data_IF_859592120730
#
_entry.id   IF_859592120730
#
_cell.length_a   1.000
_cell.length_b   1.000
_cell.length_c   1.000
_cell.angle_alpha   90.00
_cell.angle_beta   90.00
_cell.angle_gamma   90.00
#
_symmetry.space_group_name_H-M   'P 1'
#
loop_
_entity.id
_entity.type
_entity.pdbx_description
1 polymer ?
#
# COMPACT_ATOMS: atom_id res chain seq x y z
N UNK A 1 45.31 -41.11 -3.63
CA UNK A 1 44.28 -40.63 -4.13
C UNK A 1 42.95 -40.03 -5.33
N UNK A 2 43.11 -40.07 -6.45
CA UNK A 2 41.83 -38.72 -7.14
C UNK A 2 40.85 -38.64 -6.43
N UNK A 3 40.45 -37.11 -6.15
CA UNK A 3 39.28 -36.85 -5.55
C UNK A 3 38.27 -37.39 -6.71
N UNK A 4 37.31 -38.13 -6.43
CA UNK A 4 36.29 -37.89 -7.01
C UNK A 4 35.51 -36.87 -7.38
N UNK A 5 34.62 -36.67 -8.89
CA UNK A 5 33.43 -35.53 -8.81
C UNK A 5 32.30 -35.82 -8.27
N UNK A 6 31.94 -34.95 -7.64
CA UNK A 6 30.55 -35.29 -7.38
C UNK A 6 29.71 -34.05 -7.29
N UNK A 7 28.39 -34.55 -7.60
CA UNK A 7 27.29 -34.02 -8.00
C UNK A 7 26.05 -34.26 -6.52
N UNK A 8 25.31 -33.79 -5.88
CA UNK A 8 24.57 -33.70 -4.65
C UNK A 8 23.07 -33.51 -5.66
N UNK A 9 21.80 -33.85 -5.35
CA UNK A 9 20.54 -33.60 -5.75
C UNK A 9 20.17 -33.49 -4.20
N UNK A 10 19.30 -32.62 -3.67
CA UNK A 10 19.14 -32.93 -2.10
C UNK A 10 17.92 -34.05 -2.20
N UNK A 11 17.64 -34.73 -1.54
CA UNK A 11 16.98 -36.19 -1.48
C UNK A 11 16.40 -37.04 -2.91
N UNK A 12 17.78 -37.12 -3.75
CA UNK A 12 17.68 -37.68 -5.35
C UNK A 12 19.00 -38.66 -4.92
N UNK A 13 20.12 -38.58 -4.64
CA UNK A 13 20.96 -38.98 -4.47
C UNK A 13 22.23 -38.13 -5.24
N UNK A 14 23.76 -38.76 -4.99
CA UNK A 14 25.21 -38.21 -5.41
C UNK A 14 25.59 -38.99 -6.62
N UNK A 15 25.65 -38.03 -7.85
CA UNK A 15 26.35 -38.59 -9.14
C UNK A 15 28.09 -38.78 -8.79
N UNK A 16 28.27 -39.63 -9.24
CA UNK A 16 29.84 -39.09 -9.06
C UNK A 16 30.47 -40.16 -10.18
N UNK A 17 31.66 -39.68 -10.96
CA UNK A 17 32.99 -39.98 -11.67
C UNK A 17 34.02 -39.49 -11.49
N UNK A 18 35.07 -39.85 -12.17
CA UNK A 18 36.74 -39.95 -11.97
C UNK A 18 37.06 -38.75 -12.80
N UNK A 19 36.03 -38.34 -14.22
CA UNK A 19 36.24 -36.84 -15.08
C UNK A 19 35.18 -36.09 -15.21
N UNK A 20 34.85 -34.94 -15.69
CA UNK A 20 33.66 -33.92 -16.39
C UNK A 20 33.47 -34.63 -17.37
N UNK A 21 33.98 -35.30 -18.49
CA UNK A 21 33.85 -35.97 -19.15
C UNK A 21 32.98 -37.28 -18.92
N UNK A 22 33.44 -38.23 -17.95
CA UNK A 22 32.47 -38.77 -17.35
C UNK A 22 31.31 -38.97 -17.00
N UNK A 23 31.34 -37.72 -15.72
CA UNK A 23 30.02 -37.33 -14.96
C UNK A 23 29.16 -36.76 -16.75
N UNK A 24 29.59 -35.78 -17.35
CA UNK A 24 28.60 -35.61 -18.62
C UNK A 24 27.54 -36.83 -19.03
N UNK A 25 29.02 -38.04 -19.52
CA UNK A 25 28.28 -39.20 -20.22
C UNK A 25 27.75 -39.93 -19.53
N UNK A 26 27.59 -39.92 -18.00
CA UNK A 26 26.94 -40.65 -17.05
C UNK A 26 25.17 -40.19 -17.08
N UNK A 27 25.26 -38.61 -16.83
CA UNK A 27 24.15 -38.08 -16.80
C UNK A 27 23.15 -37.93 -18.22
N UNK A 28 23.73 -38.00 -19.23
CA UNK A 28 23.09 -38.58 -20.53
C UNK A 28 22.62 -39.64 -20.34
N UNK A 29 23.27 -40.73 -20.12
CA UNK A 29 22.77 -42.18 -20.63
C UNK A 29 21.72 -42.44 -19.46
N UNK A 30 21.86 -41.63 -18.15
CA UNK A 30 20.77 -41.80 -17.06
C UNK A 30 19.51 -41.12 -17.60
N UNK A 31 20.12 -40.39 -18.51
CA UNK A 31 18.66 -39.32 -19.10
C UNK A 31 17.75 -39.74 -20.42
N UNK A 32 18.77 -40.78 -21.16
CA UNK A 32 18.19 -41.91 -21.91
C UNK A 32 17.34 -42.81 -21.50
N UNK A 33 17.88 -43.59 -20.90
CA UNK A 33 17.71 -44.22 -19.84
C UNK A 33 16.00 -44.25 -19.51
N UNK A 34 15.58 -42.83 -18.44
CA UNK A 34 14.65 -42.51 -17.80
C UNK A 34 13.65 -41.59 -19.10
N UNK A 35 13.95 -41.02 -20.24
CA UNK A 35 13.51 -40.89 -21.53
C UNK A 35 12.44 -42.19 -21.87
N UNK A 36 13.67 -43.03 -22.35
CA UNK A 36 13.09 -44.78 -22.73
C UNK A 36 11.42 -45.13 -22.42
N UNK A 37 11.68 -44.95 -20.95
CA UNK A 37 10.83 -45.70 -20.15
C UNK A 37 9.21 -45.01 -20.36
N UNK A 38 9.29 -44.01 -20.76
CA UNK A 38 7.89 -42.81 -20.78
C UNK A 38 8.20 -42.32 -22.68
N UNK A 39 7.91 -43.14 -23.43
CA UNK A 39 7.29 -43.28 -24.45
C UNK A 39 6.35 -41.80 -25.31
N UNK A 40 6.92 -40.82 -26.20
CA UNK A 40 5.68 -39.88 -26.38
C UNK A 40 4.36 -40.63 -26.52
N UNK A 41 2.85 -40.12 -25.86
CA UNK A 41 1.79 -40.78 -26.18
C UNK A 41 1.19 -41.89 -25.34
N UNK A 42 1.56 -42.12 -24.18
CA UNK A 42 0.81 -43.03 -23.17
C UNK A 42 -0.08 -41.75 -22.23
N UNK A 43 -1.22 -42.04 -22.80
CA UNK A 43 -2.43 -41.35 -22.14
C UNK A 43 -2.01 -41.58 -20.55
N UNK A 44 -1.36 -40.32 -19.23
CA UNK A 44 -1.67 -41.05 -18.00
C UNK A 44 -2.89 -40.17 -17.96
N UNK A 45 -3.80 -40.96 -16.84
CA UNK A 45 -5.59 -40.49 -17.05
C UNK A 45 -5.79 -39.08 -15.72
N UNK A 46 -4.19 -38.77 -15.73
CA UNK A 46 -4.19 -37.62 -14.84
C UNK A 46 -3.95 -36.01 -16.00
N UNK A 47 -5.13 -35.74 -17.21
CA UNK A 47 -5.20 -35.31 -18.14
C UNK A 47 -4.91 -33.37 -18.40
N UNK A 48 -4.80 -32.98 -17.28
CA UNK A 48 -4.21 -31.51 -16.99
C UNK A 48 -2.60 -31.33 -15.93
N UNK A 49 -1.96 -32.11 -16.85
CA UNK A 49 -0.63 -32.30 -16.17
C UNK A 49 0.62 -32.39 -17.24
N UNK A 50 -0.07 -32.31 -18.77
CA UNK A 50 0.85 -32.17 -19.74
C UNK A 50 2.02 -31.34 -19.87
N UNK A 51 2.15 -30.59 -18.88
CA UNK A 51 3.32 -29.44 -18.47
C UNK A 51 4.39 -30.06 -17.68
N UNK A 52 3.61 -31.10 -16.87
CA UNK A 52 4.65 -31.56 -15.63
C UNK A 52 5.68 -32.60 -16.48
N UNK A 53 5.49 -33.43 -17.65
CA UNK A 53 6.33 -34.13 -18.53
C UNK A 53 7.53 -33.29 -18.47
N UNK A 54 7.66 -32.20 -19.48
CA UNK A 54 8.67 -31.89 -19.80
C UNK A 54 9.45 -30.92 -18.75
N UNK A 55 9.03 -30.64 -17.36
CA UNK A 55 9.59 -30.14 -16.26
C UNK A 55 10.15 -31.14 -15.30
N UNK A 56 9.66 -32.92 -15.47
CA UNK A 56 9.91 -33.64 -14.53
C UNK A 56 11.64 -33.97 -14.73
N UNK A 57 11.84 -33.67 -15.98
CA UNK A 57 13.48 -34.16 -16.71
C UNK A 57 14.37 -33.27 -16.43
N UNK A 58 14.81 -32.53 -15.64
CA UNK A 58 15.95 -31.60 -15.86
C UNK A 58 16.87 -32.07 -16.11
N UNK A 59 17.06 -33.33 -16.32
CA UNK A 59 18.75 -33.48 -16.55
C UNK A 59 19.20 -33.14 -17.43
N UNK A 60 19.18 -32.36 -18.93
CA UNK A 60 19.19 -30.86 -19.96
C UNK A 60 19.97 -29.90 -18.84
N UNK A 61 19.50 -29.11 -17.69
CA UNK A 61 19.56 -28.22 -16.77
C UNK A 61 21.03 -28.81 -16.35
N UNK A 62 20.62 -30.13 -15.74
CA UNK A 62 21.81 -30.51 -14.77
C UNK A 62 22.85 -30.51 -15.68
N UNK A 63 23.03 -30.86 -17.26
CA UNK A 63 24.05 -31.02 -17.73
C UNK A 63 24.73 -30.18 -18.10
N UNK A 64 23.98 -28.93 -18.43
CA UNK A 64 24.63 -27.49 -19.08
C UNK A 64 25.06 -26.74 -17.42
N UNK A 65 24.41 -26.99 -16.09
CA UNK A 65 25.24 -26.52 -14.83
C UNK A 65 26.48 -26.93 -14.74
N UNK A 66 26.89 -28.64 -15.28
CA UNK A 66 28.08 -29.38 -15.05
C UNK A 66 28.82 -29.04 -16.28
N UNK A 67 28.38 -28.16 -17.52
CA UNK A 67 29.27 -27.84 -18.62
C UNK A 67 30.27 -26.73 -18.11
N UNK A 68 29.12 -25.50 -17.38
CA UNK A 68 29.66 -24.22 -17.23
C UNK A 68 30.24 -24.52 -15.49
N UNK A 69 29.82 -25.43 -15.26
CA UNK A 69 30.76 -25.34 -13.96
C UNK A 69 32.09 -25.83 -13.63
N UNK A 70 33.07 -25.21 -13.07
CA UNK A 70 34.90 -25.59 -12.67
C UNK A 70 35.14 -27.01 -12.11
N UNK A 71 35.78 -27.64 -12.76
CA UNK A 71 36.22 -29.30 -12.06
C UNK A 71 36.80 -28.97 -10.48
N UNK A 72 37.23 -27.65 -9.82
CA UNK A 72 37.21 -27.48 -8.16
C UNK A 72 36.10 -27.18 -7.93
N UNK A 73 34.85 -26.26 -8.66
CA UNK A 73 33.60 -26.31 -7.77
C UNK A 73 32.90 -27.66 -7.76
N UNK A 74 33.10 -28.53 -8.77
CA UNK A 74 32.91 -29.96 -8.67
C UNK A 74 33.58 -30.80 -7.89
N UNK A 75 34.35 -30.57 -7.64
CA UNK A 75 34.86 -31.51 -6.38
C UNK A 75 34.85 -30.69 -4.81
N UNK A 76 34.01 -29.86 -4.79
CA UNK A 76 33.64 -29.45 -3.70
C UNK A 76 32.00 -29.70 -3.25
N UNK A 77 31.50 -30.57 -4.06
CA UNK A 77 30.13 -31.17 -4.15
C UNK A 77 28.91 -29.92 -4.63
N UNK A 78 28.67 -29.84 -5.67
CA UNK A 78 27.68 -28.96 -6.44
C UNK A 78 26.32 -29.07 -6.23
N UNK A 79 25.63 -28.55 -5.02
CA UNK A 79 24.44 -28.59 -4.55
C UNK A 79 23.21 -28.32 -5.90
N UNK A 80 22.56 -28.98 -6.53
CA UNK A 80 21.44 -28.41 -7.15
C UNK A 80 20.03 -28.27 -6.63
N UNK A 81 19.81 -27.28 -5.84
CA UNK A 81 18.74 -27.17 -5.39
C UNK A 81 17.53 -26.51 -6.21
N UNK A 82 16.21 -27.09 -6.38
CA UNK A 82 15.57 -27.05 -7.16
C UNK A 82 15.42 -27.75 -8.36
N UNK A 83 16.21 -28.56 -8.40
CA UNK A 83 16.69 -29.36 -9.88
C UNK A 83 15.92 -30.53 -9.57
N UNK A 84 14.97 -31.03 -10.34
CA UNK A 84 13.92 -31.88 -10.49
C UNK A 84 14.51 -33.17 -11.42
N UNK A 85 15.33 -34.31 -10.84
CA UNK A 85 16.14 -35.33 -11.47
C UNK A 85 15.86 -37.02 -10.89
N UNK A 86 15.75 -37.76 -11.57
CA UNK A 86 15.27 -39.01 -11.32
C UNK A 86 16.19 -39.58 -10.23
N UNK A 87 16.10 -40.55 -9.55
CA UNK A 87 17.43 -40.87 -8.87
C UNK A 87 18.65 -41.77 -9.49
N UNK A 88 20.14 -41.71 -9.87
CA UNK A 88 20.57 -42.84 -10.51
C UNK A 88 20.89 -43.63 -10.35
N UNK A 89 20.02 -44.98 -11.05
CA UNK A 89 20.56 -46.06 -11.28
C UNK A 89 21.41 -46.80 -10.71
N UNK A 90 22.44 -46.58 -9.93
CA UNK A 90 23.38 -46.98 -9.28
C UNK A 90 22.74 -46.64 -7.38
N UNK A 91 21.82 -46.05 -7.54
CA UNK A 91 21.64 -46.10 -5.75
C UNK A 91 20.25 -46.99 -5.66
N UNK A 92 19.68 -47.48 -4.27
CA UNK A 92 18.64 -48.51 -4.24
C UNK A 92 17.37 -48.36 -4.79
N UNK A 93 16.68 -47.00 -4.55
CA UNK A 93 15.91 -46.83 -5.28
C UNK A 93 15.91 -46.68 -6.56
N UNK A 94 16.60 -45.84 -7.18
CA UNK A 94 17.33 -46.34 -8.89
C UNK A 94 17.42 -47.63 -9.07
N UNK A 95 17.72 -48.67 -8.80
CA UNK A 95 17.82 -50.27 -9.01
C UNK A 95 16.24 -50.38 -8.99
N UNK A 96 15.83 -50.30 -7.81
CA UNK A 96 14.32 -50.99 -8.00
C UNK A 96 13.84 -50.12 -8.76
N UNK A 97 13.16 -48.86 -8.98
CA UNK A 97 13.16 -48.57 -10.52
C UNK A 97 13.28 -48.63 -11.64
N UNK A 98 14.74 -49.31 -12.30
CA UNK A 98 14.91 -49.79 -12.99
C UNK A 98 14.32 -51.21 -13.35
N UNK A 99 14.59 -51.91 -12.13
CA UNK A 99 14.02 -53.15 -12.25
C UNK A 99 12.24 -53.32 -12.05
N UNK A 100 11.87 -52.94 -11.74
CA UNK A 100 10.44 -52.48 -12.07
C UNK A 100 10.06 -51.49 -13.34
N UNK A 101 10.85 -50.99 -14.12
CA UNK A 101 10.32 -50.15 -15.51
C UNK A 101 11.44 -51.55 -16.88
N UNK A 102 11.72 -52.73 -15.91
CA UNK A 102 12.20 -53.52 -17.52
C UNK A 102 11.11 -54.72 -16.83
N UNK A 103 10.52 -54.70 -16.20
CA UNK A 103 8.90 -55.86 -16.22
C UNK A 103 8.17 -55.20 -17.15
N UNK A 104 7.62 -56.37 -18.37
CA UNK A 104 6.47 -55.79 -19.42
C UNK A 104 4.74 -55.19 -18.79
N UNK A 105 5.03 -55.90 -16.85
CA UNK A 105 4.14 -55.47 -16.35
C UNK A 105 2.94 -53.86 -16.42
N UNK A 106 2.15 -53.51 -17.26
CA UNK A 106 1.30 -52.40 -17.00
C UNK A 106 1.41 -51.58 -15.61
N UNK A 107 0.98 -52.45 -14.74
CA UNK A 107 0.89 -52.18 -13.01
C UNK A 107 2.27 -51.80 -12.45
N UNK A 108 3.17 -52.06 -13.06
CA UNK A 108 4.89 -51.65 -12.33
C UNK A 108 5.32 -50.75 -13.05
N UNK A 109 4.74 -49.84 -14.09
CA UNK A 109 4.96 -48.85 -15.19
C UNK A 109 3.50 -48.01 -13.92
N UNK A 110 2.06 -48.43 -13.92
CA UNK A 110 1.64 -47.45 -13.03
C UNK A 110 2.30 -46.96 -11.61
N UNK A 111 3.05 -47.88 -10.93
CA UNK A 111 3.44 -47.96 -9.47
C UNK A 111 4.66 -47.14 -9.59
N UNK A 112 5.29 -47.46 -10.67
CA UNK A 112 6.49 -46.31 -11.12
C UNK A 112 5.99 -44.85 -11.69
N UNK A 113 4.99 -44.53 -12.04
CA UNK A 113 4.14 -43.46 -12.65
C UNK A 113 4.19 -42.75 -11.00
N UNK A 114 3.05 -43.49 -10.08
CA UNK A 114 2.83 -43.29 -8.56
C UNK A 114 4.02 -42.74 -7.85
N UNK A 115 4.79 -43.30 -7.53
CA UNK A 115 6.01 -42.90 -6.73
C UNK A 115 6.83 -41.93 -7.21
N UNK A 116 6.89 -41.62 -8.32
CA UNK A 116 7.46 -40.34 -8.81
C UNK A 116 6.57 -38.87 -8.85
N UNK A 117 5.23 -39.53 -9.11
CA UNK A 117 4.46 -37.96 -8.72
C UNK A 117 4.47 -37.91 -7.46
N UNK A 118 4.39 -38.50 -6.32
CA UNK A 118 4.25 -38.69 -5.30
C UNK A 118 5.43 -38.19 -4.84
N UNK A 119 6.73 -38.29 -4.57
CA UNK A 119 8.36 -37.41 -4.78
C UNK A 119 8.48 -36.17 -5.05
N UNK A 120 7.76 -35.77 -6.40
CA UNK A 120 8.00 -34.67 -7.45
C UNK A 120 7.44 -33.84 -6.06
N UNK A 121 6.34 -34.03 -5.21
CA UNK A 121 5.28 -33.09 -5.11
C UNK A 121 5.47 -32.58 -3.52
N UNK A 122 6.33 -33.92 -2.87
CA UNK A 122 7.29 -33.12 -1.63
C UNK A 122 8.37 -32.46 -2.25
N UNK A 123 9.20 -32.08 -3.06
CA UNK A 123 9.80 -31.39 -3.67
C UNK A 123 9.51 -29.74 -3.46
N UNK A 124 8.12 -29.28 -3.67
CA UNK A 124 7.77 -28.06 -4.04
C UNK A 124 7.23 -27.14 -3.05
N UNK A 125 8.09 -27.59 -1.43
CA UNK A 125 7.79 -26.84 -0.11
C UNK A 125 6.07 -26.59 -0.30
N UNK A 126 5.36 -27.20 -0.55
CA UNK A 126 3.89 -27.19 -0.21
C UNK A 126 3.43 -26.82 1.28
N UNK A 127 2.74 -25.70 1.32
CA UNK A 127 2.52 -24.94 2.71
C UNK A 127 1.24 -26.24 3.40
N UNK A 128 1.60 -26.27 4.37
CA UNK A 128 1.47 -27.51 5.72
C UNK A 128 0.11 -27.98 5.77
N UNK A 129 -0.67 -27.09 5.24
CA UNK A 129 -2.19 -27.05 5.56
C UNK A 129 -2.92 -27.64 3.86
N UNK A 130 -2.10 -27.77 2.80
CA UNK A 130 -2.60 -29.04 1.84
C UNK A 130 -2.41 -29.86 1.49
N UNK A 131 -1.35 -30.58 2.66
CA UNK A 131 -0.48 -31.64 2.80
C UNK A 131 -1.74 -33.20 3.72
N UNK A 132 -3.18 -32.58 4.20
CA UNK A 132 -3.81 -33.52 4.90
C UNK A 132 -4.69 -33.96 3.89
N UNK A 133 -5.20 -33.92 3.03
CA UNK A 133 -6.13 -34.07 1.68
C UNK A 133 -5.21 -35.10 0.90
N UNK A 134 -3.75 -34.45 0.47
CA UNK A 134 -3.37 -35.15 -0.67
C UNK A 134 -2.80 -36.93 -0.03
N UNK A 135 -2.06 -36.50 1.62
CA UNK A 135 -1.33 -37.45 2.33
C UNK A 135 -2.40 -39.00 2.18
N UNK A 136 -3.83 -38.32 2.79
CA UNK A 136 -4.63 -39.73 2.66
C UNK A 136 -4.68 -40.35 1.67
N UNK A 137 -4.72 -39.70 -0.06
CA UNK A 137 -4.18 -40.56 -1.14
C UNK A 137 -3.27 -41.14 -1.60
N UNK A 138 -2.47 -40.27 -0.90
CA UNK A 138 -0.83 -40.88 -1.16
C UNK A 138 -0.37 -42.14 -0.69
N UNK A 139 -1.30 -42.24 0.32
CA UNK A 139 -1.28 -43.14 1.66
C UNK A 139 -1.96 -44.58 0.99
N UNK A 140 -3.38 -44.33 0.14
CA UNK A 140 -3.69 -45.69 -0.25
C UNK A 140 -3.11 -46.15 -1.46
N UNK A 141 -2.23 -44.69 -2.13
CA UNK A 141 -1.55 -45.47 -3.23
C UNK A 141 -0.27 -45.94 -3.04
N UNK A 142 0.12 -46.01 -1.77
CA UNK A 142 1.31 -46.51 -1.33
C UNK A 142 0.84 -47.66 -1.00
N UNK A 143 0.05 -47.90 -0.46
CA UNK A 143 -0.49 -49.31 0.21
C UNK A 143 -0.68 -50.13 -1.06
N UNK A 144 -1.41 -49.59 -1.95
CA UNK A 144 -1.67 -50.47 -3.49
C UNK A 144 -0.15 -50.91 -3.93
N UNK A 145 0.76 -50.15 -3.83
CA UNK A 145 2.32 -50.24 -4.10
C UNK A 145 2.62 -51.67 -3.57
N UNK A 146 3.21 -51.28 -2.14
CA UNK A 146 3.28 -52.26 -1.37
C UNK A 146 2.52 -53.98 -1.74
N UNK A 147 1.36 -53.67 -1.70
CA UNK A 147 0.62 -55.02 -2.36
C UNK A 147 1.11 -55.71 -3.65
N UNK A 148 1.46 -54.70 -4.79
CA UNK A 148 2.41 -55.06 -5.50
C UNK A 148 3.25 -55.43 -5.72
N UNK A 149 4.22 -55.01 -4.97
CA UNK A 149 5.02 -55.35 -3.88
C UNK A 149 5.39 -57.06 -3.58
N UNK A 150 4.56 -56.96 -2.74
CA UNK A 150 4.31 -58.33 -2.08
C UNK A 150 4.09 -59.52 -3.16
N UNK A 151 2.91 -59.12 -4.29
CA UNK A 151 2.57 -60.19 -5.49
C UNK A 151 4.03 -60.47 -6.28
N UNK A 152 4.94 -58.98 -6.30
CA UNK A 152 6.90 -59.41 -6.81
C UNK A 152 7.33 -60.73 -6.07
N UNK A 153 7.28 -60.29 -4.60
CA UNK A 153 8.02 -61.05 -3.87
C UNK A 153 7.64 -62.71 -3.66
N UNK A 154 6.70 -62.68 -3.88
CA UNK A 154 5.63 -64.32 -4.29
C UNK A 154 5.80 -64.86 -5.12
N UNK A 155 5.87 -63.72 -6.49
CA UNK A 155 6.23 -64.31 -7.77
C UNK A 155 7.80 -64.56 -8.06
N UNK A 156 8.29 -64.26 -7.71
CA UNK A 156 10.12 -64.68 -7.07
C UNK A 156 10.26 -66.06 -6.43
N UNK A 157 9.42 -65.97 -5.50
CA UNK A 157 9.48 -67.17 -4.56
C UNK A 157 9.15 -68.43 -5.70
N UNK A 158 8.09 -68.26 -6.57
CA UNK A 158 7.61 -69.57 -7.43
C UNK A 158 8.65 -69.77 -8.47
N UNK A 159 9.62 -68.97 -9.01
CA UNK A 159 10.53 -69.39 -9.78
C UNK A 159 11.77 -69.90 -9.69
N UNK A 160 11.67 -70.61 -8.53
CA UNK A 160 12.91 -71.86 -8.32
C UNK A 160 12.99 -73.12 -8.22
N UNK A 161 13.57 -73.97 -9.60
CA UNK A 161 13.41 -75.07 -9.91
C UNK A 161 13.29 -76.15 -8.49
N UNK A 162 12.06 -76.99 -8.36
CA UNK A 162 12.36 -78.21 -7.71
C UNK A 162 12.95 -79.87 -8.35
N UNK A 163 13.60 -80.08 -7.53
CA UNK A 163 13.60 -81.91 -6.93
C UNK A 163 14.73 -82.34 -6.10
N UNK A 164 15.42 -81.52 -5.87
CA UNK A 164 16.46 -82.04 -4.89
C UNK A 164 16.63 -81.83 -3.19
N UNK A 165 16.09 -80.52 -3.26
CA UNK A 165 15.81 -80.17 -2.17
C UNK A 165 14.83 -80.98 -1.24
N UNK A 166 13.82 -82.32 -1.53
CA UNK A 166 12.79 -82.42 -0.72
C UNK A 166 13.22 -83.50 0.67
N UNK A 167 14.38 -83.94 0.76
CA UNK A 167 15.13 -85.05 1.46
C UNK A 167 15.18 -84.10 2.66
N UNK A 168 16.09 -82.96 2.09
CA UNK A 168 16.63 -81.82 3.14
C UNK A 168 15.44 -80.68 4.15
N UNK A 169 14.46 -80.57 3.28
CA UNK A 169 13.27 -79.95 3.86
C UNK A 169 12.72 -81.12 5.09
N UNK A 170 12.48 -81.91 4.54
CA UNK A 170 11.94 -82.99 5.60
C UNK A 170 12.56 -82.99 6.76
N UNK A 171 14.10 -82.93 7.17
CA UNK A 171 15.31 -83.15 8.06
C UNK A 171 15.05 -81.84 8.70
N UNK A 172 14.75 -80.60 8.44
CA UNK A 172 14.59 -79.52 8.45
C UNK A 172 13.36 -79.24 9.45
N UNK A 173 12.35 -79.55 8.77
CA UNK A 173 10.76 -79.66 9.01
C UNK A 173 10.92 -79.89 10.62
N UNK A 174 11.35 -80.95 10.39
CA UNK A 174 10.93 -81.44 12.02
C UNK A 174 11.93 -81.11 13.53
N UNK A 175 13.04 -80.30 12.89
CA UNK A 175 13.46 -79.50 14.18
C UNK A 175 13.06 -78.23 14.09
N UNK A 176 12.49 -78.03 13.01
CA UNK A 176 11.80 -76.42 13.33
C UNK A 176 10.57 -76.61 13.59
N UNK A 177 9.54 -77.31 13.57
CA UNK A 177 8.62 -77.71 14.76
C UNK A 177 8.79 -77.18 16.39
N UNK A 178 10.18 -78.00 16.85
CA UNK A 178 10.04 -78.00 18.23
C UNK A 178 10.82 -76.56 18.52
N UNK A 179 11.37 -75.40 17.45
CA UNK A 179 12.03 -74.70 17.24
C UNK A 179 10.76 -73.32 17.16
N UNK A 180 10.16 -73.69 16.26
CA UNK A 180 8.76 -73.13 16.21
C UNK A 180 7.62 -73.01 16.74
N UNK A 181 7.39 -73.51 17.44
CA UNK A 181 6.44 -73.39 18.92
C UNK A 181 7.68 -72.60 20.13
N UNK A 182 8.65 -72.70 20.45
CA UNK A 182 9.26 -72.07 21.17
C UNK A 182 9.54 -70.83 20.65
N UNK A 183 9.78 -70.44 19.12
CA UNK A 183 9.62 -69.12 18.42
C UNK A 183 8.19 -68.26 18.73
N UNK A 184 7.25 -69.05 18.41
CA UNK A 184 5.48 -68.83 18.08
C UNK A 184 4.94 -67.96 19.56
N UNK A 185 5.42 -69.11 20.61
CA UNK A 185 5.34 -68.59 21.80
C UNK A 185 6.11 -67.19 22.17
N UNK A 186 7.33 -66.74 21.64
CA UNK A 186 8.26 -66.08 22.06
C UNK A 186 7.27 -64.74 20.91
N UNK A 187 6.82 -65.30 20.17
CA UNK A 187 6.55 -64.11 19.33
C UNK A 187 4.89 -63.50 19.55
N UNK A 188 4.26 -64.64 20.68
CA UNK A 188 3.06 -63.80 20.60
C UNK A 188 3.68 -63.29 21.86
N UNK A 189 4.43 -63.38 22.38
CA UNK A 189 4.94 -62.37 23.93
C UNK A 189 5.63 -61.06 23.32
N UNK A 190 6.12 -60.76 22.52
CA UNK A 190 6.61 -60.05 21.88
C UNK A 190 5.39 -58.91 21.30
N UNK A 191 4.60 -59.80 20.43
CA UNK A 191 3.15 -58.64 19.71
C UNK A 191 2.42 -58.36 20.73
N UNK A 192 2.19 -59.02 21.85
CA UNK A 192 1.36 -58.79 23.28
C UNK A 192 2.10 -57.40 23.29
N UNK A 193 3.24 -57.49 24.26
CA UNK A 193 4.00 -56.68 24.33
C UNK A 193 4.60 -54.98 23.04
N UNK A 194 4.53 -56.00 22.25
CA UNK A 194 4.30 -54.70 21.20
C UNK A 194 3.01 -54.00 20.88
N UNK A 195 1.75 -54.76 20.78
CA UNK A 195 0.63 -53.76 21.00
C UNK A 195 0.18 -53.22 22.52
N UNK A 196 1.06 -53.38 23.44
CA UNK A 196 0.41 -52.39 24.40
C UNK A 196 1.44 -51.20 24.24
N UNK A 197 2.42 -51.08 24.33
CA UNK A 197 3.39 -50.16 23.91
C UNK A 197 3.07 -48.83 22.74
N UNK A 198 2.49 -49.77 21.66
CA UNK A 198 1.44 -49.11 20.33
C UNK A 198 0.85 -48.66 21.20
N UNK A 199 -0.64 -49.18 22.13
CA UNK A 199 -1.61 -48.86 22.52
C UNK A 199 -1.11 -47.10 23.52
N UNK A 200 0.37 -47.12 24.42
CA UNK A 200 0.72 -46.31 24.74
C UNK A 200 1.01 -44.88 23.80
N UNK A 201 1.67 -45.40 23.07
CA UNK A 201 1.88 -44.00 21.64
C UNK A 201 1.15 -43.89 21.04
N UNK A 202 0.14 -44.69 20.77
CA UNK A 202 -1.16 -43.51 20.51
C UNK A 202 -1.95 -42.91 20.97
N UNK A 203 -2.03 -43.69 22.29
CA UNK A 203 -2.80 -42.64 23.59
C UNK A 203 -1.95 -41.13 23.33
N UNK A 204 -0.52 -41.39 24.01
CA UNK A 204 0.60 -40.06 24.14
C UNK A 204 0.02 -39.15 22.53
N UNK A 205 0.13 -39.81 21.15
CA UNK A 205 0.22 -39.36 19.99
C UNK A 205 -1.66 -38.22 19.92
N UNK A 206 -2.63 -38.74 20.42
CA UNK A 206 -3.49 -38.53 20.20
C UNK A 206 -3.88 -37.19 21.77
N UNK A 207 -2.93 -37.18 22.31
CA UNK A 207 -2.88 -36.05 23.61
C UNK A 207 -2.25 -34.79 22.78
N UNK A 208 -1.17 -35.31 22.09
CA UNK A 208 -0.87 -34.27 21.71
C UNK A 208 -1.21 -33.49 20.60
N UNK A 209 -2.48 -34.48 20.06
CA UNK A 209 -3.05 -33.96 19.05
C UNK A 209 -4.45 -32.62 19.29
N UNK A 210 -4.69 -33.51 20.53
CA UNK A 210 -5.67 -32.31 21.30
C UNK A 210 -5.24 -31.43 21.81
N UNK A 211 -3.57 -31.44 22.44
CA UNK A 211 -3.04 -30.11 22.50
C UNK A 211 -2.68 -29.27 21.08
N UNK A 212 -2.33 -29.63 20.31
CA UNK A 212 -2.53 -28.88 19.01
C UNK A 212 -3.17 -28.61 18.32
N UNK A 213 -4.33 -28.95 18.62
CA UNK A 213 -5.71 -28.64 18.06
C UNK A 213 -5.93 -27.42 19.08
N UNK A 214 -6.15 -27.49 20.52
CA UNK A 214 -6.21 -26.49 21.39
C UNK A 214 -5.55 -25.30 21.61
N UNK A 215 -4.51 -25.29 20.91
CA UNK A 215 -3.28 -24.29 20.41
C UNK A 215 -4.03 -23.65 19.10
N UNK A 216 -3.64 -24.45 18.35
CA UNK A 216 -4.50 -23.44 16.99
C UNK A 216 -5.47 -22.84 17.05
N UNK A 217 -6.98 -23.86 17.59
CA UNK A 217 -7.71 -22.84 17.99
C UNK A 217 -8.05 -21.42 18.75
N UNK A 218 -6.90 -21.32 19.62
CA UNK A 218 -6.43 -20.12 20.67
C UNK A 218 -6.12 -19.66 19.70
N UNK A 219 -5.12 -19.49 19.37
CA UNK A 219 -4.18 -18.78 17.94
C UNK A 219 -4.94 -18.23 16.59
N UNK A 220 -6.25 -18.87 16.48
CA UNK A 220 -7.22 -18.51 15.12
C UNK A 220 -8.11 -17.79 16.31
N UNK A 221 -8.88 -17.78 17.09
CA UNK A 221 -10.00 -16.70 18.18
C UNK A 221 -8.63 -15.92 18.50
N UNK A 222 -7.70 -15.83 19.02
CA UNK A 222 -7.03 -14.18 19.33
C UNK A 222 -6.74 -13.57 17.96
N UNK A 223 -6.58 -14.63 17.22
CA UNK A 223 -6.38 -13.96 15.65
C UNK A 223 -7.80 -13.08 15.33
N UNK A 224 -8.63 -13.30 15.09
CA UNK A 224 -9.86 -12.99 15.01
C UNK A 224 -10.03 -11.63 15.81
N UNK A 225 -9.72 -11.63 17.46
CA UNK A 225 -10.15 -10.65 17.81
C UNK A 225 -9.30 -9.53 17.83
N UNK A 226 -7.74 -9.44 17.39
CA UNK A 226 -7.21 -9.17 17.00
C UNK A 226 -7.27 -8.31 15.62
N UNK A 227 -7.70 -8.97 15.01
CA UNK A 227 -8.41 -8.40 13.77
C UNK A 227 -9.51 -7.31 13.90
N UNK A 228 -10.62 -7.74 14.65
CA UNK A 228 -11.53 -6.76 14.88
C UNK A 228 -11.74 -5.92 15.46
N UNK A 229 -10.47 -5.60 16.55
CA UNK A 229 -10.04 -5.17 17.38
C UNK A 229 -9.03 -3.90 16.28
N UNK A 230 -8.22 -4.36 15.45
CA UNK A 230 -7.42 -3.34 14.59
C UNK A 230 -8.51 -2.65 13.42
N UNK A 231 -9.75 -3.20 13.34
CA UNK A 231 -10.68 -2.52 11.89
C UNK A 231 -11.53 -1.73 12.34
N UNK A 232 -12.26 -2.05 13.94
CA UNK A 232 -12.76 -1.40 15.36
C UNK A 232 -11.69 0.27 15.09
N UNK A 233 -10.56 0.35 15.28
CA UNK A 233 -9.65 1.56 15.55
C UNK A 233 -9.01 1.85 14.27
N UNK A 234 -9.14 1.47 13.19
CA UNK A 234 -8.72 1.89 12.29
C UNK A 234 -9.90 2.59 11.26
N UNK A 235 -10.65 1.91 11.51
CA UNK A 235 -12.49 2.69 11.52
C UNK A 235 -12.65 4.17 11.92
N UNK A 236 -12.46 3.83 13.20
CA UNK A 236 -12.20 4.95 14.05
C UNK A 236 -11.59 6.49 14.27
N UNK A 237 -10.18 6.01 13.27
CA UNK A 237 -8.88 6.69 13.23
C UNK A 237 -9.43 7.24 11.94
N UNK A 238 -9.88 6.60 10.82
CA UNK A 238 -10.28 7.30 9.86
C UNK A 238 -11.76 7.77 9.62
N UNK A 239 -12.07 7.90 10.23
CA UNK A 239 -13.58 8.69 10.51
C UNK A 239 -13.08 9.81 11.10
N UNK A 240 -12.37 9.84 12.33
CA UNK A 240 -11.50 11.24 12.69
C UNK A 240 -11.02 12.14 11.69
N UNK A 241 -10.10 10.84 10.49
CA UNK A 241 -9.27 12.22 9.97
C UNK A 241 -9.68 12.54 8.74
N UNK A 242 -10.87 12.07 8.24
CA UNK A 242 -12.23 12.32 6.65
C UNK A 242 -12.92 13.51 7.61
N UNK A 243 -13.10 13.43 8.99
CA UNK A 243 -14.10 15.10 9.81
C UNK A 243 -13.22 15.84 9.65
N UNK A 244 -11.71 15.65 10.01
CA UNK A 244 -11.14 16.94 10.06
C UNK A 244 -10.58 17.33 8.98
N UNK A 245 -10.29 16.64 8.01
CA UNK A 245 -10.10 17.19 6.47
C UNK A 245 -11.53 17.92 5.89
N UNK A 246 -12.88 17.84 6.26
CA UNK A 246 -13.63 17.94 5.48
C UNK A 246 -14.05 20.00 7.06
N UNK A 247 -13.36 20.09 7.97
CA UNK A 247 -13.12 21.45 8.05
C UNK A 247 -11.49 21.79 8.24
N UNK A 248 -10.72 21.59 6.96
CA UNK A 248 -9.87 22.07 7.22
C UNK A 248 -9.78 22.56 5.77
N UNK A 249 -10.25 22.42 5.22
CA UNK A 249 -10.96 23.30 3.69
C UNK A 249 -11.55 24.74 3.75
N UNK A 250 -12.73 24.46 4.79
CA UNK A 250 -13.20 25.96 4.83
C UNK A 250 -12.26 26.91 5.65
N UNK A 251 -11.39 26.70 6.61
CA UNK A 251 -10.31 27.20 7.40
C UNK A 251 -9.25 27.81 6.53
N UNK A 252 -8.88 26.94 5.65
CA UNK A 252 -7.91 27.30 4.81
C UNK A 252 -8.44 28.09 3.90
N UNK A 253 -9.65 28.07 3.51
CA UNK A 253 -10.55 28.97 2.64
C UNK A 253 -10.30 30.16 2.97
N UNK A 254 -11.23 30.33 4.47
CA UNK A 254 -11.18 31.75 5.53
C UNK A 254 -10.15 32.20 5.77
N UNK A 255 -9.05 31.64 6.28
CA UNK A 255 -7.47 32.40 6.18
C UNK A 255 -6.76 32.81 4.93
N UNK A 256 -6.79 32.33 3.78
CA UNK A 256 -7.05 32.91 2.56
C UNK A 256 -7.17 34.68 2.14
N UNK A 257 -8.95 34.56 2.71
CA UNK A 257 -9.46 35.53 2.30
C UNK A 257 -9.33 36.25 2.88
N UNK A 258 -8.73 36.05 4.54
CA UNK A 258 -8.38 37.19 5.17
C UNK A 258 -7.48 37.93 4.81
N UNK A 259 -6.15 37.12 4.57
CA UNK A 259 -4.87 37.23 3.85
C UNK A 259 -5.35 38.54 2.59
N UNK A 260 -5.87 37.98 1.85
CA UNK A 260 -6.63 38.68 0.44
C UNK A 260 -6.79 39.92 0.86
N UNK A 261 -7.57 40.31 2.04
CA UNK A 261 -8.39 41.50 2.00
C UNK A 261 -7.37 42.29 2.81
N UNK A 262 -6.41 41.52 3.69
CA UNK A 262 -5.66 42.80 4.55
C UNK A 262 -4.33 43.34 4.17
N UNK A 263 -3.84 41.99 2.51
CA UNK A 263 -2.66 42.59 1.94
C UNK A 263 -3.25 43.51 0.81
N UNK A 264 -4.54 43.53 0.87
CA UNK A 264 -5.24 44.72 -0.38
C UNK A 264 -5.73 46.20 -0.05
N UNK A 265 -5.77 46.04 1.41
CA UNK A 265 -6.12 47.10 2.00
C UNK A 265 -5.08 47.98 2.60
N UNK A 266 -3.56 47.10 2.97
CA UNK A 266 -2.27 47.31 2.89
C UNK A 266 -1.20 48.27 1.77
N UNK A 267 -2.22 47.53 1.00
CA UNK A 267 -1.17 48.20 -0.41
C UNK A 267 -2.10 49.64 -0.95
N UNK A 268 -3.46 49.62 -0.34
CA UNK A 268 -4.09 50.70 -0.82
C UNK A 268 -3.74 51.67 -0.12
N UNK A 269 -3.67 51.62 1.60
CA UNK A 269 -3.15 52.56 2.43
C UNK A 269 -1.47 52.74 2.04
N UNK A 270 -0.49 51.91 1.45
CA UNK A 270 0.90 52.08 1.02
C UNK A 270 0.48 53.17 0.19
N UNK A 271 0.05 52.95 -1.10
CA UNK A 271 -0.32 53.93 -1.80
C UNK A 271 -0.63 55.48 -1.44
N UNK A 272 -2.09 55.03 -0.41
CA UNK A 272 -2.31 56.58 0.10
C UNK A 272 -1.30 57.26 0.93
N UNK A 273 -0.95 56.82 1.49
CA UNK A 273 0.24 57.51 2.14
C UNK A 273 1.28 58.22 1.47
N UNK A 274 1.39 57.40 -0.04
CA UNK A 274 2.84 58.19 -1.09
C UNK A 274 2.17 58.75 -2.11
N UNK A 275 0.81 58.64 -1.94
CA UNK A 275 -0.04 60.76 -2.84
C UNK A 275 -0.24 61.13 -2.32
N UNK A 276 -0.27 61.03 -0.36
CA UNK A 276 -0.40 62.31 0.28
C UNK A 276 0.77 62.75 0.50
N UNK A 277 2.29 62.22 0.53
CA UNK A 277 3.12 62.71 0.20
C UNK A 277 3.67 63.55 -1.18
N UNK A 278 3.32 62.63 -1.93
CA UNK A 278 3.53 63.72 -3.43
C UNK A 278 3.05 64.86 -3.01
N UNK A 279 1.37 64.70 -2.57
CA UNK A 279 0.97 66.34 -3.13
C UNK A 279 1.40 66.83 -1.91
N UNK A 280 1.56 66.77 -0.49
CA UNK A 280 2.75 67.40 0.46
C UNK A 280 3.74 68.37 -0.40
N UNK A 281 4.73 67.70 -0.86
CA UNK A 281 5.98 67.34 -1.21
C UNK A 281 5.77 68.55 -2.43
N UNK A 282 4.34 68.22 -3.85
CA UNK A 282 4.17 69.15 -4.75
C UNK A 282 4.04 70.47 -4.14
N UNK A 283 2.98 70.58 -3.21
CA UNK A 283 1.94 71.61 -2.50
C UNK A 283 3.52 72.64 -1.91
N UNK A 284 4.39 72.12 -1.30
CA UNK A 284 5.56 72.64 -0.82
C UNK A 284 6.67 72.95 -1.75
N UNK A 285 6.80 72.34 -2.76
CA UNK A 285 8.03 72.78 -3.91
C UNK A 285 7.35 73.74 -4.79
N UNK A 286 5.84 73.73 -5.08
CA UNK A 286 5.17 74.87 -6.11
C UNK A 286 5.11 76.15 -5.16
N UNK A 287 4.93 76.21 -3.89
CA UNK A 287 4.97 77.61 -2.91
C UNK A 287 6.29 77.38 -2.65
N UNK A 288 7.52 76.96 -2.44
CA UNK A 288 8.73 77.65 -2.93
C UNK A 288 9.16 78.18 -4.15
N UNK A 289 8.70 77.06 -5.28
CA UNK A 289 9.00 77.78 -6.62
C UNK A 289 8.47 78.69 -7.75
N UNK A 290 7.01 78.85 -7.25
CA UNK A 290 6.11 79.52 -7.75
C UNK A 290 5.53 80.81 -7.08
N UNK A 291 5.62 80.84 -4.72
CA UNK A 291 5.10 81.52 -4.29
C UNK A 291 5.13 83.20 -5.06
N UNK A 292 6.20 83.83 -5.56
CA UNK A 292 6.45 85.24 -5.76
C UNK A 292 5.18 85.26 -6.95
N UNK A 293 5.46 84.26 -7.61
CA UNK A 293 4.24 84.60 -9.27
C UNK A 293 2.54 84.44 -8.35
N UNK A 294 2.44 83.80 -7.33
CA UNK A 294 1.02 83.61 -6.80
C UNK A 294 0.77 84.77 -5.94
N UNK A 295 1.88 85.26 -4.92
CA UNK A 295 1.34 86.39 -4.53
C UNK A 295 1.33 87.65 -5.78
N UNK A 296 2.38 88.10 -6.82
CA UNK A 296 1.98 89.02 -8.00
C UNK A 296 1.05 88.66 -8.48
N UNK A 297 0.49 87.95 -8.36
CA UNK A 297 -1.22 87.20 -9.23
C UNK A 297 -2.15 88.08 -8.41
N UNK A 298 -2.31 88.63 -7.41
CA UNK A 298 -3.24 89.27 -6.55
C UNK A 298 -3.20 90.78 -6.90
N UNK A 299 -2.26 91.38 -7.00
CA UNK A 299 -2.01 92.75 -6.94
C UNK A 299 -1.18 93.34 -8.52
N UNK A 300 -1.87 94.19 -9.24
CA UNK A 300 -1.42 94.75 -10.09
C UNK A 300 -0.99 96.53 -10.17
N UNK A 301 0.58 97.07 -9.55
CA UNK A 301 0.44 98.27 -9.51
C UNK A 301 0.02 98.99 -10.90
N UNK A 302 -0.68 100.09 -10.77
CA UNK A 302 -1.24 100.62 -12.14
C UNK A 302 -1.18 101.73 -12.23
N UNK A 303 -0.06 102.78 -12.24
CA UNK A 303 0.12 104.18 -11.87
C UNK A 303 -0.56 104.52 -12.97
N UNK A 304 -1.06 105.76 -12.95
CA UNK A 304 -1.83 107.01 -13.92
C UNK A 304 -0.65 107.74 -14.24
N UNK A 305 -0.79 107.80 -15.83
CA UNK A 305 0.31 108.71 -16.90
C UNK A 305 0.05 109.58 -16.42
N UNK A 306 -0.61 110.45 -16.02
CA UNK A 306 -0.83 112.05 -15.35
C UNK A 306 -0.12 112.21 -14.34
N UNK A 307 0.18 111.43 -13.34
CA UNK A 307 0.44 111.64 -12.20
C UNK A 307 1.16 110.56 -11.98
N UNK A 308 2.89 110.56 -11.91
CA UNK A 308 3.86 109.31 -11.30
C UNK A 308 4.00 109.13 -9.95
N UNK A 309 3.25 109.90 -8.77
CA UNK A 309 3.35 109.21 -7.49
C UNK A 309 2.08 108.93 -6.62
N UNK A 310 0.70 108.90 -7.58
CA UNK A 310 -0.06 107.97 -7.28
C UNK A 310 -0.38 106.56 -7.86
N UNK A 311 0.34 105.50 -7.63
CA UNK A 311 -0.05 104.18 -7.36
C UNK A 311 -0.60 103.49 -6.86
N UNK A 312 -2.07 102.96 -7.49
CA UNK A 312 -2.64 101.98 -6.33
C UNK A 312 -2.78 100.59 -6.89
N UNK A 313 -3.25 100.05 -6.05
CA UNK A 313 -2.80 98.82 -6.00
C UNK A 313 -4.10 98.13 -6.02
N UNK A 314 -4.46 97.64 -7.40
CA UNK A 314 -5.42 97.16 -8.31
C UNK A 314 -5.65 95.46 -8.15
N UNK A 315 -6.80 95.01 -7.41
CA UNK A 315 -6.85 93.53 -7.12
C UNK A 315 -6.89 92.85 -9.16
N UNK A 316 -6.15 92.10 -9.14
CA UNK A 316 -5.83 90.95 -10.40
C UNK A 316 -6.92 90.50 -10.70
N UNK A 317 -7.91 90.07 -11.66
CA UNK A 317 -8.64 89.07 -11.73
C UNK A 317 -8.19 87.43 -11.25
N UNK A 318 -6.89 87.70 -11.72
CA UNK A 318 -6.24 86.34 -11.83
C UNK A 318 -6.09 85.55 -10.04
N UNK A 319 -5.68 86.45 -9.40
CA UNK A 319 -5.78 86.11 -7.77
C UNK A 319 -7.15 85.02 -7.20
N UNK A 320 -8.30 85.59 -7.09
CA UNK A 320 -9.28 84.68 -7.17
C UNK A 320 -9.78 83.22 -7.82
N UNK A 321 -9.02 83.63 -9.17
CA UNK A 321 -8.80 82.15 -9.97
C UNK A 321 -8.34 81.17 -9.34
N UNK A 322 -6.57 81.39 -9.43
CA UNK A 322 -5.69 80.86 -8.85
C UNK A 322 -6.17 79.79 -7.17
N UNK A 323 -6.74 81.27 -5.87
CA UNK A 323 -7.48 80.39 -4.94
C UNK A 323 -8.36 79.38 -5.57
N UNK A 324 -9.09 79.74 -6.13
CA UNK A 324 -10.58 78.66 -6.83
C UNK A 324 -10.25 77.34 -7.09
N UNK A 325 -9.11 77.44 -7.94
CA UNK A 325 -8.16 76.53 -8.13
C UNK A 325 -8.11 75.26 -7.35
N UNK A 326 -7.35 76.18 -6.15
CA UNK A 326 -6.71 75.46 -5.08
C UNK A 326 -7.69 74.88 -4.13
N UNK A 327 -8.70 75.48 -3.91
CA UNK A 327 -10.22 75.30 -3.00
C UNK A 327 -10.53 73.78 -4.18
N UNK A 328 -10.90 73.90 -4.98
CA UNK A 328 -11.26 72.92 -5.76
C UNK A 328 -10.39 71.49 -5.58
N UNK A 329 -8.94 71.58 -5.98
CA UNK A 329 -8.28 70.53 -5.52
C UNK A 329 -8.80 70.10 -4.26
N UNK A 330 -8.46 70.79 -2.59
CA UNK A 330 -8.05 70.69 -1.90
C UNK A 330 -9.35 69.96 -1.37
N UNK A 331 -10.48 70.05 -1.90
CA UNK A 331 -12.34 69.72 -2.12
C UNK A 331 -12.42 68.38 -2.51
N UNK A 332 -11.62 67.76 -3.58
CA UNK A 332 -11.52 66.86 -4.62
C UNK A 332 -10.78 65.78 -3.64
N UNK A 333 -9.54 66.18 -2.67
CA UNK A 333 -8.77 65.95 -2.11
C UNK A 333 -9.59 65.17 -0.95
N UNK A 334 -10.20 65.92 -0.37
CA UNK A 334 -11.39 65.86 1.05
C UNK A 334 -11.92 64.47 0.36
N UNK A 335 -12.69 64.84 -0.45
CA UNK A 335 -13.74 63.42 -1.23
C UNK A 335 -13.02 61.89 -1.42
N UNK A 336 -11.71 62.29 -1.85
CA UNK A 336 -11.34 61.06 -1.97
C UNK A 336 -10.80 60.17 -1.14
N UNK A 337 -10.07 61.32 0.27
CA UNK A 337 -9.85 60.51 1.53
C UNK A 337 -11.47 60.01 1.90
N UNK A 338 -12.39 60.60 1.76
CA UNK A 338 -13.74 60.21 2.52
C UNK A 338 -14.03 58.47 1.77
N UNK A 339 -13.78 58.40 0.74
CA UNK A 339 -13.98 56.88 -0.35
C UNK A 339 -12.70 56.03 0.36
N UNK A 340 -11.69 56.27 0.45
CA UNK A 340 -10.63 55.54 0.80
C UNK A 340 -10.93 55.27 2.48
N UNK A 341 -11.28 56.42 3.11
CA UNK A 341 -11.49 55.71 4.83
C UNK A 341 -13.09 54.68 4.72
N UNK A 342 -13.83 55.02 3.56
CA UNK A 342 -14.98 54.02 3.44
C UNK A 342 -14.43 52.47 3.20
N UNK A 343 -13.45 52.31 2.06
CA UNK A 343 -12.84 50.87 1.76
C UNK A 343 -11.99 50.51 2.57
N UNK A 344 -11.27 51.01 3.45
CA UNK A 344 -10.37 50.64 4.41
C UNK A 344 -11.43 49.91 5.75
N UNK A 345 -12.62 51.00 5.50
CA UNK A 345 -13.16 50.16 7.20
C UNK A 345 -13.66 49.06 6.93
N UNK A 346 -14.34 48.93 5.26
CA UNK A 346 -15.35 47.83 5.04
C UNK A 346 -14.13 46.42 4.98
N UNK A 347 -12.67 47.20 3.99
CA UNK A 347 -11.86 45.87 4.36
C UNK A 347 -11.91 44.97 5.82
N UNK A 348 -11.41 45.93 6.50
CA UNK A 348 -11.36 45.60 7.94
C UNK A 348 -12.18 44.63 8.74
N UNK A 349 -13.54 45.65 8.33
CA UNK A 349 -14.76 44.54 8.98
C UNK A 349 -14.97 43.14 8.16
N UNK A 350 -14.46 42.92 6.80
CA UNK A 350 -14.21 41.49 6.13
C UNK A 350 -13.57 40.55 6.80
N UNK A 351 -12.09 41.31 6.94
CA UNK A 351 -11.14 40.76 7.81
C UNK A 351 -11.81 40.01 9.44
N UNK A 352 -12.27 40.81 10.08
CA UNK A 352 -12.69 40.49 10.99
C UNK A 352 -13.81 39.50 10.86
N UNK A 353 -14.98 39.33 9.92
CA UNK A 353 -15.74 38.45 9.87
C UNK A 353 -15.25 37.13 9.56
N UNK A 354 -14.27 37.06 8.46
CA UNK A 354 -13.15 36.12 8.28
C UNK A 354 -12.35 35.40 9.58
N UNK A 355 -12.35 36.00 10.59
CA UNK A 355 -11.68 35.71 11.68
C UNK A 355 -12.32 35.39 12.18
N UNK A 356 -13.87 35.76 12.63
CA UNK A 356 -14.88 35.22 13.60
C UNK A 356 -14.90 33.87 12.80
N UNK A 357 -15.66 33.49 11.71
CA UNK A 357 -16.19 32.13 11.07
C UNK A 357 -14.67 31.15 11.19
N UNK A 358 -13.43 31.88 10.85
CA UNK A 358 -12.06 30.73 11.54
C UNK A 358 -12.53 30.21 12.58
N UNK A 359 -12.81 31.26 13.90
CA UNK A 359 -13.03 30.80 15.43
C UNK A 359 -13.75 29.63 15.29
N UNK A 360 -15.16 30.00 14.91
CA UNK A 360 -16.18 29.37 14.94
C UNK A 360 -16.22 27.55 14.57
N UNK A 361 -15.52 27.67 13.43
CA UNK A 361 -15.22 26.15 12.54
C UNK A 361 -13.97 25.73 13.86
N UNK A 362 -12.67 26.33 14.07
CA UNK A 362 -11.81 25.76 14.78
C UNK A 362 -12.43 25.29 16.21
N UNK A 363 -13.23 25.84 16.96
CA UNK A 363 -14.07 25.91 17.93
C UNK A 363 -14.93 24.50 18.18
N UNK A 364 -16.00 24.55 16.80
CA UNK A 364 -16.43 23.30 16.64
C UNK A 364 -16.21 21.99 15.84
N UNK A 365 -14.80 22.18 15.51
CA UNK A 365 -13.68 21.01 15.16
C UNK A 365 -13.05 20.17 16.69
N UNK A 366 -13.07 21.66 17.66
CA UNK A 366 -12.60 21.24 19.13
C UNK A 366 -13.68 20.29 19.95
N UNK A 367 -14.81 20.90 19.66
CA UNK A 367 -16.29 19.98 20.40
C UNK A 367 -16.29 18.80 20.00
N UNK A 368 -16.61 18.92 18.42
CA UNK A 368 -16.50 17.31 17.52
C UNK A 368 -15.34 16.46 18.18
N UNK A 369 -14.07 16.73 18.48
CA UNK A 369 -13.08 15.77 19.02
C UNK A 369 -13.28 15.96 20.32
N UNK A 370 -14.46 16.57 21.58
CA UNK A 370 -14.24 16.12 22.40
C UNK A 370 -15.37 15.73 23.09
N UNK A 371 -16.39 14.96 22.00
CA UNK A 371 -17.93 14.20 21.48
C UNK A 371 -18.58 14.80 22.37
N UNK A 372 -18.66 16.34 22.33
CA UNK A 372 -19.66 17.04 23.35
C UNK A 372 -21.21 17.75 22.83
N UNK A 373 -21.45 17.41 21.47
CA UNK A 373 -21.77 17.93 20.57
C UNK A 373 -22.54 16.59 19.90
N UNK A 374 -24.10 16.70 20.06
CA UNK A 374 -24.84 15.94 19.07
C UNK A 374 -25.12 16.28 17.95
N UNK A 375 -25.19 15.33 17.26
CA UNK A 375 -25.78 15.47 15.71
C UNK A 375 -26.57 16.19 14.98
N UNK A 376 -27.46 16.27 16.01
CA UNK A 376 -28.79 17.26 15.99
C UNK A 376 -28.48 18.83 16.00
N UNK A 377 -27.26 19.77 16.51
CA UNK A 377 -26.87 20.74 16.67
C UNK A 377 -25.71 21.52 15.57
N UNK A 378 -25.40 19.96 14.60
CA UNK A 378 -24.68 20.01 13.83
C UNK A 378 -25.43 21.72 12.53
N UNK A 379 -26.39 21.30 12.23
CA UNK A 379 -27.36 22.19 11.09
C UNK A 379 -27.46 23.70 12.09
N UNK A 380 -27.56 23.68 13.12
CA UNK A 380 -28.03 24.95 13.97
C UNK A 380 -26.31 25.81 14.08
N UNK A 381 -25.43 25.21 13.90
CA UNK A 381 -23.51 25.69 14.32
C UNK A 381 -23.43 26.03 12.48
N UNK A 382 -23.54 25.01 12.01
CA UNK A 382 -23.76 25.53 9.95
C UNK A 382 -24.27 26.83 9.70
N UNK A 383 -25.46 26.66 10.26
CA UNK A 383 -25.99 28.12 9.69
C UNK A 383 -25.92 29.35 10.64
N UNK A 384 -24.96 29.20 11.85
CA UNK A 384 -24.78 30.20 12.35
C UNK A 384 -22.86 30.55 11.75
N UNK A 385 -21.74 29.41 11.30
CA UNK A 385 -20.79 30.15 10.61
C UNK A 385 -21.17 30.52 9.05
N UNK A 386 -22.21 29.96 8.35
CA UNK A 386 -22.50 30.24 7.08
C UNK A 386 -23.90 31.20 7.09
N UNK A 387 -23.70 31.68 7.92
CA UNK A 387 -24.93 32.92 8.31
C UNK A 387 -24.20 34.32 6.99
N UNK A 388 -25.23 35.18 5.98
CA UNK A 388 -24.63 35.83 5.98
C UNK A 388 -23.97 36.99 5.97
N UNK A 389 -22.43 36.97 6.44
CA UNK A 389 -22.48 38.73 7.51
C UNK A 389 -23.44 39.66 7.15
N UNK A 390 -24.53 39.69 8.29
CA UNK A 390 -25.01 40.77 8.33
C UNK A 390 -23.59 42.18 8.52
N UNK A 391 -23.23 42.25 6.78
CA UNK A 391 -22.29 43.61 6.67
C UNK A 391 -23.61 44.48 7.11
N UNK A 392 -23.39 45.23 8.27
CA UNK A 392 -23.97 46.60 8.42
C UNK A 392 -23.60 47.23 7.23
N UNK A 393 -24.16 47.23 5.66
CA UNK A 393 -24.36 48.71 5.29
C UNK A 393 -24.93 49.68 6.07
N UNK A 394 -23.64 50.82 6.38
CA UNK A 394 -24.02 51.80 6.87
C UNK A 394 -25.25 52.55 6.61
N UNK A 395 -26.55 52.79 7.44
CA UNK A 395 -27.41 53.89 7.25
C UNK A 395 -26.14 55.00 6.86
N UNK A 396 -26.55 54.97 5.58
CA UNK A 396 -25.56 56.02 5.01
C UNK A 396 -25.33 57.21 5.32
N UNK A 397 -24.44 57.64 6.68
CA UNK A 397 -24.60 58.77 7.04
C UNK A 397 -23.49 59.95 6.06
N UNK A 398 -23.64 59.80 5.11
CA UNK A 398 -22.88 60.16 3.50
C UNK A 398 -23.81 60.95 2.63
N UNK A 399 -25.62 60.12 2.84
CA UNK A 399 -26.43 61.41 1.53
C UNK A 399 -26.23 63.04 2.35
N UNK A 400 -25.29 63.23 1.78
CA UNK A 400 -24.95 64.58 2.09
C UNK A 400 -25.90 65.95 1.64
N UNK A 401 -27.18 65.39 0.67
CA UNK A 401 -28.27 65.63 1.05
C UNK A 401 -29.47 64.64 1.38
N UNK A 402 -29.83 64.91 2.80
CA UNK A 402 -30.63 64.05 3.50
C UNK A 402 -32.11 63.95 2.85
N UNK A 403 -32.45 63.16 2.75
CA UNK A 403 -33.64 62.17 1.69
C UNK A 403 -34.45 62.97 2.73
N UNK A 404 -34.60 63.82 3.81
CA UNK A 404 -35.13 64.68 4.31
C UNK A 404 -35.24 65.70 3.50
N UNK A 405 -34.40 66.46 3.37
CA UNK A 405 -34.22 67.83 2.41
C UNK A 405 -35.29 67.24 1.47
N UNK A 406 -34.67 66.38 0.66
CA UNK A 406 -35.52 65.93 -0.76
C UNK A 406 -37.19 65.76 -0.43
N UNK A 407 -37.33 64.98 0.98
CA UNK A 407 -39.08 64.89 1.15
C UNK A 407 -39.50 66.13 1.74
N UNK A 408 -38.62 67.25 1.98
CA UNK A 408 -38.87 68.62 2.61
C UNK A 408 -39.55 69.53 1.34
N UNK A 409 -38.84 69.22 0.13
CA UNK A 409 -38.89 69.62 -0.67
C UNK A 409 -40.17 68.93 -1.80
N UNK A 410 -39.89 68.46 -1.50
CA UNK A 410 -41.27 67.25 -1.96
C UNK A 410 -42.59 67.47 -1.61
N UNK A 411 -42.69 67.62 -0.14
CA UNK A 411 -43.74 68.31 0.26
C UNK A 411 -44.58 69.53 0.28
N UNK A 412 -43.14 70.80 0.08
CA UNK A 412 -43.45 71.84 -0.49
C UNK A 412 -43.79 71.77 -2.30
N UNK A 413 -43.45 71.29 -3.04
CA UNK A 413 -43.48 71.07 -4.33
C UNK A 413 -45.26 70.44 -4.79
N UNK A 414 -45.72 69.16 -3.67
CA UNK A 414 -47.03 68.54 -3.63
C UNK A 414 -47.73 69.64 -3.01
N UNK A 415 -47.26 70.49 -1.84
CA UNK A 415 -48.74 70.71 -0.79
C UNK A 415 -48.55 72.33 -1.15
N UNK A 416 -48.12 72.44 -2.66
CA UNK A 416 -49.06 73.96 -3.20
C UNK A 416 -50.87 73.63 -4.22
N UNK A 417 -51.43 73.42 -3.45
CA UNK A 417 -52.98 73.50 -3.90
C UNK A 417 -53.48 72.99 -2.11
N UNK A 418 -54.46 74.29 -2.32
CA UNK A 418 -55.29 74.82 -1.41
C UNK A 418 -56.39 75.31 -2.20
#
# INVERSE_FOLDING_TARGET
MARKLSISVPGIGSFRASSKKALIALLVQEKEFWESLFPEGVPTRFNDHHRTRTDALQYSKVISTVEESSVDELRSDVSLMGVKVFPPRGTAMGKVLAILSSSDNPRYKFVIANVMTARLRVSEGVPRNQITGDFEQNMLTVSQSIEALADVVENFKSSLFLREQEKLVKSLVENISLDQVAATEASLKLSTFSSEEIARRRAETSRFRRIRLAIADRYKARGEELVADWDGRFRDAHDRYIKKLQFEAPVTLWKREKKRHTWRSNVALFSFILVLILIIGAATCGVIAYGDTIANSFHRNSCSTADPFDCRDILNAKGPLTVGVILLAASMLLWLMKILNRTYREAGQHAENAAERKAFVETYQAMIESGQVPEEHRAIILNAVFRPSKDGQPVDDNSGLDVSAVSAISKILHGGRV
#
